data_IF_395722550717
#
_entry.id   IF_395722550717
#
_cell.length_a   1.000
_cell.length_b   1.000
_cell.length_c   1.000
_cell.angle_alpha   90.00
_cell.angle_beta   90.00
_cell.angle_gamma   90.00
#
_symmetry.space_group_name_H-M   'P 1'
#
loop_
_entity.id
_entity.type
_entity.pdbx_description
1 polymer ?
#
# COMPACT_ATOMS: atom_id res chain seq x y z
N UNK A 1 -5.80 -10.10 -19.96
CA UNK A 1 -5.61 -9.95 -18.90
C UNK A 1 -4.78 -8.17 -18.87
N UNK A 2 -5.55 -7.46 -17.37
CA UNK A 2 -4.82 -6.45 -17.31
C UNK A 2 -3.41 -6.54 -17.32
N UNK A 3 -2.60 -5.01 -18.16
CA UNK A 3 -1.24 -5.52 -17.76
C UNK A 3 -0.44 -5.18 -16.81
N UNK A 4 -1.36 -4.81 -15.93
CA UNK A 4 -0.43 -4.49 -14.26
C UNK A 4 -1.65 -5.14 -12.96
N UNK A 5 -1.83 -6.53 -12.92
CA UNK A 5 -2.78 -7.14 -12.36
C UNK A 5 -2.78 -6.41 -10.56
N UNK A 6 -1.82 -6.19 -10.90
CA UNK A 6 -1.64 -5.48 -8.65
C UNK A 6 -0.72 -4.24 -8.91
N UNK A 7 -0.95 -3.69 -7.71
CA UNK A 7 -0.60 -2.09 -7.57
C UNK A 7 0.32 -1.86 -6.26
N UNK A 8 1.73 -1.65 -6.30
CA UNK A 8 2.14 -1.19 -4.81
C UNK A 8 2.14 -0.48 -4.73
N UNK A 9 2.05 0.65 -3.28
CA UNK A 9 1.71 1.90 -2.92
C UNK A 9 2.97 2.02 -1.56
N UNK A 10 3.77 3.01 -2.62
CA UNK A 10 5.14 3.31 -2.00
C UNK A 10 4.74 4.74 -1.19
N UNK A 11 4.05 4.73 -0.46
CA UNK A 11 3.30 5.62 0.91
C UNK A 11 2.40 5.82 1.48
N UNK A 12 2.15 6.48 2.58
CA UNK A 12 1.60 6.12 3.52
C UNK A 12 0.04 7.24 3.80
N UNK A 13 -0.37 6.99 4.99
CA UNK A 13 -1.75 7.99 5.23
C UNK A 13 -2.66 7.99 4.28
N UNK A 14 -3.49 9.46 4.51
CA UNK A 14 -4.24 9.45 3.36
C UNK A 14 -4.55 9.36 1.98
N UNK A 15 -3.19 9.69 1.41
CA UNK A 15 -3.11 9.78 -0.38
C UNK A 15 -2.43 8.36 -0.47
N UNK A 16 -2.24 7.69 0.17
CA UNK A 16 -1.55 5.87 0.24
C UNK A 16 -3.35 5.33 0.18
N UNK A 17 -4.72 5.73 0.97
CA UNK A 17 -5.76 5.13 1.07
C UNK A 17 -6.71 5.71 -0.15
N UNK A 18 -6.01 7.05 -0.64
CA UNK A 18 -6.98 7.30 -2.25
C UNK A 18 -6.24 6.84 -3.40
N UNK A 19 -4.99 6.68 -3.22
CA UNK A 19 -4.49 5.46 -4.44
C UNK A 19 -5.35 3.99 -4.54
N UNK A 20 -5.30 3.75 -3.26
CA UNK A 20 -5.82 2.49 -2.93
C UNK A 20 -7.37 2.52 -3.76
N UNK A 21 -8.18 3.23 -3.15
CA UNK A 21 -9.64 3.45 -3.56
C UNK A 21 -9.48 3.21 -4.98
N UNK A 22 -8.83 4.14 -5.75
CA UNK A 22 -8.73 4.32 -7.64
C UNK A 22 -8.27 3.09 -7.55
N UNK A 23 -7.11 2.38 -7.14
CA UNK A 23 -6.86 0.50 -7.90
C UNK A 23 -8.10 0.01 -7.67
N UNK A 24 -8.92 -0.38 -6.61
CA UNK A 24 -10.17 -0.92 -6.08
C UNK A 24 -11.24 -0.28 -7.48
N UNK A 25 -11.40 1.04 -7.79
CA UNK A 25 -12.24 1.12 -8.53
C UNK A 25 -12.30 0.32 -10.19
N UNK A 26 -10.47 0.42 -10.49
CA UNK A 26 -9.84 -0.51 -11.42
C UNK A 26 -9.79 -1.63 -11.40
N UNK A 27 -10.75 -2.40 -10.69
CA UNK A 27 -10.41 -3.82 -10.07
C UNK A 27 -9.37 -4.15 -10.01
N UNK A 28 -8.43 -3.85 -9.90
CA UNK A 28 -6.67 -3.43 -9.59
C UNK A 28 -6.57 -3.89 -7.66
N UNK A 29 -5.84 -5.49 -7.28
CA UNK A 29 -4.99 -5.96 -6.37
C UNK A 29 -4.06 -4.76 -5.88
N UNK A 30 -4.21 -4.59 -4.40
CA UNK A 30 -3.15 -3.38 -4.11
C UNK A 30 -2.18 -4.14 -2.69
N UNK A 31 -0.97 -3.13 -2.83
CA UNK A 31 0.21 -3.66 -1.90
C UNK A 31 0.62 -2.51 -1.01
N UNK A 32 0.44 -2.42 0.30
CA UNK A 32 1.09 -1.43 0.85
C UNK A 32 2.21 -1.76 0.94
N UNK A 33 3.48 -0.67 1.91
CA UNK A 33 4.55 -0.81 2.91
C UNK A 33 4.03 -0.29 3.93
N UNK A 34 4.75 -0.41 4.77
CA UNK A 34 4.96 0.17 6.20
C UNK A 34 6.64 0.26 6.94
N UNK A 35 6.67 0.91 7.99
CA UNK A 35 7.95 0.91 8.22
C UNK A 35 6.87 0.15 10.00
N UNK A 36 8.26 0.40 10.83
CA UNK A 36 8.05 -0.50 11.64
C UNK A 36 6.51 0.30 13.13
N UNK A 37 7.15 1.69 12.84
CA UNK A 37 6.47 2.98 13.94
C UNK A 37 4.82 2.94 13.27
N UNK A 38 4.76 2.25 11.58
CA UNK A 38 3.51 2.50 11.11
C UNK A 38 2.70 1.13 11.27
N UNK A 39 2.87 0.61 12.07
CA UNK A 39 2.20 -1.26 11.88
C UNK A 39 0.73 -0.94 12.12
N UNK A 40 -0.15 0.30 12.73
CA UNK A 40 -1.79 0.85 13.03
C UNK A 40 -2.17 1.31 12.12
N UNK A 41 -0.78 2.03 11.05
CA UNK A 41 -1.50 2.63 10.01
C UNK A 41 -2.59 2.30 9.31
N UNK A 42 -3.58 3.52 9.40
CA UNK A 42 -5.05 3.28 8.49
C UNK A 42 -4.85 2.59 6.99
N UNK A 43 -3.81 3.43 6.65
CA UNK A 43 -3.73 2.60 4.69
C UNK A 43 -3.70 1.05 5.36
N UNK A 44 -2.81 0.54 6.23
CA UNK A 44 -2.77 -1.00 5.53
C UNK A 44 -3.82 -1.98 6.16
N UNK A 45 -5.11 -1.13 6.10
CA UNK A 45 -6.56 -1.56 6.58
C UNK A 45 -7.33 -1.58 5.10
N UNK A 46 -6.66 -0.92 4.08
CA UNK A 46 -7.22 -0.28 3.24
C UNK A 46 -6.88 -1.31 2.12
N UNK A 47 -5.27 -2.17 2.37
CA UNK A 47 -4.76 -2.72 1.45
C UNK A 47 -5.21 -4.38 1.17
N UNK A 48 -4.96 -4.67 -0.23
CA UNK A 48 -5.23 -6.46 0.01
C UNK A 48 -3.88 -7.06 0.55
N UNK A 49 -2.48 -6.29 0.46
CA UNK A 49 -1.49 -7.12 1.29
C UNK A 49 -0.88 -5.58 1.41
N UNK A 50 0.21 -6.48 2.93
CA UNK A 50 0.77 -5.36 3.93
C UNK A 50 2.23 -5.68 3.77
N UNK A 51 3.38 -5.19 3.76
CA UNK A 51 4.75 -5.67 3.88
C UNK A 51 5.62 -4.70 4.31
N UNK A 52 5.81 -5.16 5.82
CA UNK A 52 7.11 -4.67 6.67
C UNK A 52 8.20 -4.11 6.06
N UNK A 53 8.66 -3.16 5.27
CA UNK A 53 9.84 -2.75 4.98
C UNK A 53 11.14 -2.96 5.87
N UNK A 54 12.12 -3.05 5.26
CA UNK A 54 13.54 -3.55 6.41
C UNK A 54 13.88 -1.99 6.80
N UNK A 55 14.12 -2.43 7.94
CA UNK A 55 14.53 -1.29 8.75
C UNK A 55 16.17 -0.95 8.05
N UNK A 56 16.26 -0.04 8.35
CA UNK A 56 17.67 1.44 8.11
C UNK A 56 17.70 1.58 6.18
N UNK A 57 16.76 1.36 5.47
CA UNK A 57 16.58 1.37 3.97
C UNK A 57 16.93 3.16 3.76
N UNK A 58 17.11 3.68 4.90
CA UNK A 58 17.61 5.50 4.61
C UNK A 58 18.77 5.83 5.72
N UNK A 59 19.37 5.42 6.27
CA UNK A 59 20.76 5.76 7.02
C UNK A 59 21.49 5.93 6.50
#
# INVERSE_FOLDING_TARGET
MSKFPKTLIANQGEIAISVMRAANKLGKQTAAVYANEDKISLHLFNANEAYKIADGLGQ
#
